data_IF_464197236789
#
_entry.id   IF_464197236789
#
_cell.length_a   1.000
_cell.length_b   1.000
_cell.length_c   1.000
_cell.angle_alpha   90.00
_cell.angle_beta   90.00
_cell.angle_gamma   90.00
#
_symmetry.space_group_name_H-M   'P 1'
#
loop_
_entity.id
_entity.type
_entity.pdbx_description
1 polymer ?
#
# COMPACT_ATOMS: atom_id res chain seq x y z
N UNK A 1 24.45 -12.93 63.10
CA UNK A 1 24.09 -14.15 62.45
C UNK A 1 25.77 -14.22 61.61
N UNK A 2 26.28 -15.47 61.86
CA UNK A 2 27.73 -15.65 61.10
C UNK A 2 27.89 -16.56 60.13
N UNK A 3 28.96 -15.67 58.88
CA UNK A 3 29.40 -16.27 57.83
C UNK A 3 29.89 -17.82 58.19
N UNK A 4 30.55 -18.21 57.47
CA UNK A 4 31.11 -18.87 57.18
C UNK A 4 31.61 -19.30 55.54
N UNK A 5 32.50 -18.37 54.92
CA UNK A 5 33.22 -18.71 53.16
C UNK A 5 34.30 -19.71 53.69
N UNK A 6 34.55 -20.78 52.37
CA UNK A 6 35.15 -21.50 52.11
C UNK A 6 35.22 -21.82 50.37
N UNK A 7 35.73 -21.03 50.04
CA UNK A 7 37.74 -21.51 49.29
C UNK A 7 37.59 -22.55 48.97
N UNK A 8 37.63 -22.50 47.40
CA UNK A 8 38.80 -23.22 46.80
C UNK A 8 38.15 -24.63 46.34
N UNK A 9 37.97 -25.02 45.11
CA UNK A 9 38.68 -26.12 44.28
C UNK A 9 39.08 -25.65 42.77
N UNK A 10 40.07 -25.48 42.36
CA UNK A 10 40.68 -25.08 41.19
C UNK A 10 41.22 -25.94 40.43
N UNK A 11 40.40 -26.06 39.40
CA UNK A 11 41.36 -27.03 37.92
C UNK A 11 39.73 -26.77 37.15
N UNK A 12 40.44 -25.74 35.95
CA UNK A 12 41.10 -25.87 34.90
C UNK A 12 40.52 -26.97 33.76
N UNK A 13 40.77 -25.83 32.47
CA UNK A 13 40.52 -26.45 31.23
C UNK A 13 39.05 -26.48 30.95
N UNK A 14 38.33 -25.77 29.38
CA UNK A 14 39.55 -25.46 28.61
C UNK A 14 38.57 -24.23 27.59
N UNK A 15 39.43 -23.22 26.85
CA UNK A 15 39.42 -22.97 25.20
C UNK A 15 37.63 -22.44 25.47
N UNK A 16 38.02 -20.92 25.30
CA UNK A 16 37.09 -19.32 24.67
C UNK A 16 38.01 -19.51 23.38
N UNK A 17 36.92 -19.96 22.32
CA UNK A 17 37.01 -18.90 20.89
C UNK A 17 36.80 -18.02 21.15
N UNK A 18 37.57 -17.41 21.54
CA UNK A 18 37.45 -15.73 20.39
C UNK A 18 38.29 -16.02 19.70
N UNK A 19 38.09 -15.97 18.60
CA UNK A 19 38.12 -15.28 17.26
C UNK A 19 37.03 -15.85 16.06
N UNK A 20 36.70 -14.67 14.77
CA UNK A 20 36.06 -15.00 13.87
C UNK A 20 34.36 -14.69 13.58
N UNK A 21 34.30 -13.27 14.85
CA UNK A 21 33.76 -11.94 14.01
C UNK A 21 34.51 -11.54 13.20
N UNK A 22 34.62 -12.13 11.92
CA UNK A 22 35.17 -11.38 10.47
C UNK A 22 34.01 -10.25 10.59
N UNK A 23 34.11 -9.39 10.86
CA UNK A 23 33.13 -8.45 10.05
C UNK A 23 33.74 -8.65 8.47
N UNK A 24 32.83 -8.78 8.05
CA UNK A 24 32.69 -8.33 6.41
C UNK A 24 32.18 -7.33 6.32
N UNK A 25 32.60 -6.30 6.12
CA UNK A 25 31.98 -5.10 5.60
C UNK A 25 31.29 -5.36 4.37
N UNK A 26 29.83 -5.60 4.34
CA UNK A 26 29.28 -5.40 2.95
C UNK A 26 29.58 -4.38 1.92
N UNK A 27 30.38 -5.34 1.22
CA UNK A 27 30.21 -3.77 -0.22
C UNK A 27 29.09 -3.57 -1.13
N UNK A 28 29.00 -2.87 -0.56
CA UNK A 28 27.36 -2.13 -0.88
C UNK A 28 26.97 -2.44 -2.53
N UNK A 29 26.37 -3.10 -2.74
CA UNK A 29 26.09 -3.20 -4.44
C UNK A 29 25.31 -1.87 -4.25
N UNK A 30 25.10 -1.10 -5.68
CA UNK A 30 24.04 0.40 -5.52
C UNK A 30 22.68 -0.41 -5.66
N UNK A 31 22.35 0.69 -4.46
CA UNK A 31 20.66 0.35 -4.68
C UNK A 31 20.11 0.99 -5.73
N UNK A 32 19.16 -0.20 -5.83
CA UNK A 32 18.36 0.13 -7.34
C UNK A 32 17.49 1.57 -6.64
N UNK A 33 17.52 2.71 -7.23
CA UNK A 33 17.27 3.97 -7.33
C UNK A 33 15.66 3.88 -7.15
N UNK A 34 15.18 4.48 -5.86
CA UNK A 34 13.55 3.91 -5.22
C UNK A 34 12.82 4.55 -6.12
N UNK A 35 11.38 4.16 -6.47
CA UNK A 35 10.80 4.60 -7.90
C UNK A 35 10.51 5.86 -7.02
N UNK A 36 10.34 7.16 -7.52
CA UNK A 36 10.71 8.29 -7.29
C UNK A 36 8.66 8.48 -7.98
N UNK A 37 7.91 8.73 -7.31
CA UNK A 37 6.48 9.02 -7.70
C UNK A 37 6.44 10.36 -7.83
N UNK A 38 6.17 10.53 -9.85
CA UNK A 38 5.58 11.68 -10.31
C UNK A 38 5.13 12.81 -9.33
N UNK A 39 5.91 14.19 -9.37
CA UNK A 39 5.36 15.18 -8.13
C UNK A 39 3.76 15.27 -8.55
N UNK A 40 3.19 15.19 -9.84
CA UNK A 40 1.78 15.14 -9.95
C UNK A 40 0.77 15.04 -8.88
N UNK A 41 1.10 13.66 -8.55
CA UNK A 41 0.61 13.06 -7.69
C UNK A 41 0.27 12.92 -6.25
N UNK A 42 1.42 14.28 -6.21
CA UNK A 42 1.44 14.58 -4.78
C UNK A 42 1.26 16.06 -4.79
N UNK A 43 0.29 16.77 -5.94
CA UNK A 43 0.37 18.54 -6.44
C UNK A 43 -0.92 18.36 -5.77
N UNK A 44 -1.15 19.36 -5.21
CA UNK A 44 -2.68 19.54 -4.38
C UNK A 44 -3.56 20.29 -5.72
N UNK A 45 -2.93 20.77 -6.41
CA UNK A 45 -3.76 21.11 -7.78
C UNK A 45 -4.12 20.28 -8.52
N UNK A 46 -3.07 18.91 -8.87
CA UNK A 46 -4.04 18.27 -9.81
C UNK A 46 -5.02 17.54 -8.57
N UNK A 47 -5.07 16.99 -7.22
CA UNK A 47 -5.79 15.97 -6.95
C UNK A 47 -7.40 16.81 -7.20
N UNK A 48 -7.00 18.54 -6.84
CA UNK A 48 -8.79 18.94 -7.51
C UNK A 48 -8.85 19.58 -8.18
N UNK A 49 -8.22 18.90 -9.21
CA UNK A 49 -8.66 18.73 -10.79
C UNK A 49 -9.42 17.16 -10.81
N UNK A 50 -8.29 16.55 -10.26
CA UNK A 50 -9.34 15.22 -9.99
C UNK A 50 -10.83 14.65 -9.16
N UNK A 51 -11.17 15.55 -8.18
CA UNK A 51 -11.85 16.15 -7.47
C UNK A 51 -13.22 16.14 -8.08
N UNK A 52 -12.86 17.57 -9.00
CA UNK A 52 -13.62 18.58 -9.79
C UNK A 52 -13.98 17.25 -11.04
N UNK A 53 -13.27 16.66 -11.82
CA UNK A 53 -13.83 15.53 -13.01
C UNK A 53 -14.69 14.67 -12.39
N UNK A 54 -13.99 13.93 -10.81
CA UNK A 54 -15.08 12.85 -10.22
C UNK A 54 -16.65 13.75 -9.97
N UNK A 55 -16.92 15.15 -9.41
CA UNK A 55 -17.94 15.33 -9.29
C UNK A 55 -18.71 15.52 -10.68
N UNK A 56 -18.17 15.86 -11.36
CA UNK A 56 -18.53 16.03 -12.81
C UNK A 56 -18.86 14.72 -13.30
N UNK A 57 -18.49 13.86 -13.03
CA UNK A 57 -18.95 12.34 -13.83
C UNK A 57 -20.02 11.46 -12.87
N UNK A 58 -19.22 12.01 -11.55
CA UNK A 58 -21.25 11.44 -10.09
C UNK A 58 -22.30 12.55 -10.53
N UNK A 59 -22.07 13.87 -11.08
CA UNK A 59 -23.42 14.05 -11.59
C UNK A 59 -23.84 13.92 -12.68
N UNK A 60 -23.11 13.17 -14.02
CA UNK A 60 -23.61 13.06 -15.07
C UNK A 60 -24.38 11.10 -14.90
N UNK A 61 -23.97 10.46 -13.95
CA UNK A 61 -24.37 9.55 -13.55
C UNK A 61 -25.47 9.82 -12.61
N UNK A 62 -25.97 10.59 -11.70
CA UNK A 62 -27.40 10.84 -11.05
C UNK A 62 -28.38 11.37 -12.10
N UNK A 63 -28.15 11.93 -13.42
CA UNK A 63 -28.86 12.29 -14.32
C UNK A 63 -29.17 10.80 -15.13
N UNK A 64 -28.84 9.99 -14.94
CA UNK A 64 -29.26 8.95 -15.94
C UNK A 64 -30.82 8.68 -15.22
N UNK A 65 -31.40 8.80 -16.67
CA UNK A 65 -33.01 8.13 -16.53
C UNK A 65 -32.65 6.39 -16.37
N UNK A 66 -33.67 6.37 -15.33
CA UNK A 66 -33.57 5.00 -14.78
C UNK A 66 -35.24 4.08 -15.14
N UNK A 67 -35.97 4.84 -14.90
CA UNK A 67 -37.58 4.91 -14.75
C UNK A 67 -37.82 3.86 -16.64
N UNK A 68 -37.59 4.36 -17.98
CA UNK A 68 -37.68 3.60 -18.77
C UNK A 68 -37.31 2.29 -18.67
N UNK A 69 -36.12 1.83 -18.26
CA UNK A 69 -35.24 0.51 -17.86
C UNK A 69 -35.81 0.10 -17.21
N UNK A 70 -36.74 0.30 -15.19
CA UNK A 70 -37.55 -0.21 -15.34
C UNK A 70 -38.70 -0.81 -15.73
N UNK A 71 -39.43 -0.21 -16.56
CA UNK A 71 -40.52 0.04 -16.73
C UNK A 71 -40.66 -1.37 -18.34
N UNK A 72 -39.47 -1.06 -18.80
CA UNK A 72 -39.09 -2.47 -20.03
C UNK A 72 -38.50 -3.78 -18.96
N UNK A 73 -37.87 -3.54 -17.91
CA UNK A 73 -37.99 -4.41 -16.81
C UNK A 73 -38.89 -5.69 -16.28
N UNK A 74 -39.91 -4.25 -16.14
CA UNK A 74 -41.37 -4.89 -15.74
C UNK A 74 -42.55 -5.35 -16.81
N UNK A 75 -42.06 -5.38 -17.51
CA UNK A 75 -43.01 -5.17 -18.83
C UNK A 75 -44.20 -4.60 -19.19
N UNK A 76 -44.19 -3.36 -18.88
CA UNK A 76 -45.20 -2.45 -19.02
C UNK A 76 -45.00 -0.94 -19.34
N UNK A 77 -45.96 -0.28 -20.07
CA UNK A 77 -45.46 0.98 -20.93
C UNK A 77 -45.07 1.86 -20.34
N UNK A 78 -43.84 2.84 -20.40
CA UNK A 78 -43.11 3.95 -20.15
C UNK A 78 -44.27 4.62 -19.89
N UNK A 79 -44.85 5.14 -18.26
CA UNK A 79 -45.47 6.39 -17.96
C UNK A 79 -44.88 7.70 -18.36
N UNK A 80 -45.67 9.22 -17.49
CA UNK A 80 -44.65 10.09 -18.15
C UNK A 80 -44.12 9.97 -16.39
N UNK A 81 -44.00 9.82 -15.47
CA UNK A 81 -43.16 9.46 -14.33
C UNK A 81 -42.21 9.01 -14.16
N UNK A 82 -41.63 7.78 -14.96
CA UNK A 82 -41.08 6.88 -15.30
C UNK A 82 -39.66 7.34 -16.18
N UNK A 83 -40.44 8.46 -17.24
CA UNK A 83 -39.21 9.61 -17.53
C UNK A 83 -38.75 10.84 -16.83
N UNK A 84 -38.93 10.82 -16.09
CA UNK A 84 -38.57 11.54 -15.26
C UNK A 84 -38.11 11.11 -13.94
N UNK A 85 -37.64 9.89 -13.87
CA UNK A 85 -37.11 9.16 -12.52
C UNK A 85 -35.77 8.93 -12.98
N UNK A 86 -35.05 9.18 -12.04
CA UNK A 86 -33.29 9.12 -12.68
C UNK A 86 -32.55 8.52 -11.43
N UNK A 87 -31.30 8.61 -11.50
CA UNK A 87 -30.49 7.48 -10.47
C UNK A 87 -31.10 8.30 -9.61
N UNK A 88 -30.53 9.79 -9.57
CA UNK A 88 -30.99 11.12 -8.35
C UNK A 88 -32.18 10.87 -7.52
N UNK A 89 -33.54 10.31 -8.20
CA UNK A 89 -34.61 10.08 -7.67
C UNK A 89 -34.68 9.25 -6.66
N UNK A 90 -33.52 8.13 -7.17
CA UNK A 90 -34.20 6.71 -6.50
C UNK A 90 -33.27 6.60 -5.19
N UNK A 91 -31.77 7.25 -5.60
CA UNK A 91 -30.88 6.94 -4.10
C UNK A 91 -31.13 8.61 -3.30
N UNK A 92 -32.19 9.14 -3.77
CA UNK A 92 -32.40 10.23 -2.87
C UNK A 92 -31.53 11.33 -2.74
N UNK A 93 -30.74 11.13 -3.96
CA UNK A 93 -29.55 12.09 -3.55
C UNK A 93 -29.42 13.33 -4.73
N UNK A 94 -29.00 14.52 -3.49
CA UNK A 94 -29.09 16.09 -4.66
C UNK A 94 -27.71 16.45 -4.89
N UNK A 95 -27.85 17.12 -5.81
CA UNK A 95 -26.20 17.83 -6.56
C UNK A 95 -25.60 18.20 -5.89
N UNK A 96 -26.64 19.00 -4.84
CA UNK A 96 -25.77 20.06 -3.40
C UNK A 96 -24.92 19.00 -2.60
N UNK A 97 -25.71 17.83 -2.40
CA UNK A 97 -25.07 16.63 -1.06
C UNK A 97 -23.87 15.92 -1.88
N UNK A 98 -23.69 15.97 -2.79
CA UNK A 98 -23.07 15.03 -4.19
C UNK A 98 -21.54 16.06 -3.89
N UNK A 99 -21.93 17.54 -4.13
CA UNK A 99 -20.98 18.67 -4.32
C UNK A 99 -20.29 18.62 -2.87
N UNK A 100 -20.73 18.78 -1.77
CA UNK A 100 -20.29 18.55 -0.57
C UNK A 100 -19.45 16.92 -0.59
N UNK A 101 -20.26 15.93 -0.70
CA UNK A 101 -19.70 15.05 -0.53
C UNK A 101 -18.63 14.99 -1.30
N UNK A 102 -18.25 15.53 -2.40
CA UNK A 102 -16.75 15.20 -3.28
C UNK A 102 -15.65 16.61 -2.62
N UNK A 103 -16.31 17.59 -1.90
CA UNK A 103 -15.61 18.36 -1.12
C UNK A 103 -14.80 17.85 0.08
N UNK A 104 -15.82 16.71 0.37
CA UNK A 104 -15.31 16.20 2.09
C UNK A 104 -14.60 14.92 1.42
N UNK A 105 -14.35 14.42 0.02
CA UNK A 105 -13.65 13.60 -0.24
C UNK A 105 -12.09 14.20 -0.15
N UNK A 106 -12.08 15.01 -0.98
CA UNK A 106 -10.98 15.42 -1.65
C UNK A 106 -9.93 15.92 -0.07
N UNK A 107 -10.40 15.85 1.14
CA UNK A 107 -9.58 15.83 2.17
C UNK A 107 -8.87 14.30 2.39
N UNK A 108 -10.33 13.56 2.53
CA UNK A 108 -9.58 12.19 2.45
C UNK A 108 -8.81 11.80 1.51
N UNK A 109 -8.87 11.79 0.12
CA UNK A 109 -7.87 11.29 -0.72
C UNK A 109 -6.73 11.90 -0.79
N UNK A 110 -6.35 13.45 0.14
CA UNK A 110 -5.05 14.18 -0.30
C UNK A 110 -4.75 13.42 0.98
N UNK A 111 -5.03 13.12 2.22
CA UNK A 111 -4.75 12.80 3.80
C UNK A 111 -3.97 10.69 2.98
N UNK A 112 -4.39 10.27 2.18
CA UNK A 112 -4.38 9.09 1.82
C UNK A 112 -3.51 9.04 0.94
N UNK A 113 -3.08 9.77 -0.05
CA UNK A 113 -2.40 9.97 -0.82
C UNK A 113 -0.88 10.41 -0.08
N UNK A 114 -1.15 10.93 0.66
CA UNK A 114 0.17 11.17 1.65
C UNK A 114 0.61 10.25 2.57
N UNK A 115 -0.36 9.74 2.80
CA UNK A 115 -0.09 8.23 3.78
C UNK A 115 0.79 7.19 2.74
N UNK A 116 0.19 6.91 1.68
CA UNK A 116 0.58 6.40 0.81
C UNK A 116 2.36 6.69 0.13
N UNK A 117 2.33 7.95 0.13
CA UNK A 117 3.98 8.40 -0.18
C UNK A 117 4.38 8.19 1.17
N UNK A 118 4.65 8.52 2.14
CA UNK A 118 5.20 8.15 3.59
C UNK A 118 5.28 6.40 3.44
N UNK A 119 4.67 5.83 3.09
CA UNK A 119 4.94 4.34 3.46
C UNK A 119 5.74 3.71 2.58
N UNK A 120 6.17 4.32 1.54
CA UNK A 120 6.50 4.27 -0.04
C UNK A 120 7.72 3.56 0.23
N UNK A 121 8.76 4.58 0.96
CA UNK A 121 9.93 3.83 1.60
C UNK A 121 10.54 2.85 2.22
N UNK A 122 9.53 2.67 3.43
CA UNK A 122 9.03 1.36 3.96
C UNK A 122 9.10 -0.18 3.27
N UNK A 123 8.23 0.56 2.24
CA UNK A 123 8.08 -0.88 0.77
C UNK A 123 9.27 -1.26 0.39
N UNK A 124 10.00 -0.26 0.36
CA UNK A 124 11.04 -0.43 -1.10
C UNK A 124 12.44 -1.07 -0.09
N UNK A 125 12.28 -0.57 1.15
CA UNK A 125 13.11 -1.05 1.97
C UNK A 125 13.35 -2.63 2.15
N UNK A 126 11.73 -2.94 2.58
CA UNK A 126 11.64 -3.84 2.77
C UNK A 126 11.64 -5.20 1.32
N UNK A 127 11.61 -4.68 0.31
CA UNK A 127 11.90 -5.15 -1.38
C UNK A 127 13.15 -5.60 -1.26
N UNK A 128 13.65 -5.04 -1.04
CA UNK A 128 15.72 -4.57 -1.32
C UNK A 128 16.44 -5.60 0.20
N UNK A 129 15.38 -5.66 0.91
CA UNK A 129 15.87 -6.35 1.98
C UNK A 129 15.71 -8.04 1.50
N UNK A 130 14.09 -8.01 1.16
CA UNK A 130 13.61 -9.28 0.64
C UNK A 130 14.62 -9.58 -0.42
N UNK A 131 14.86 -8.89 -1.57
CA UNK A 131 15.98 -9.37 -2.67
C UNK A 131 17.65 -9.44 -2.34
N UNK A 132 18.03 -9.17 -1.30
CA UNK A 132 18.97 -9.46 -0.45
C UNK A 132 19.21 -11.12 0.04
N UNK A 133 17.88 -11.33 0.77
CA UNK A 133 17.97 -13.05 1.25
C UNK A 133 17.80 -13.61 0.12
N UNK A 134 16.89 -13.63 -0.51
CA UNK A 134 16.96 -14.45 -1.74
C UNK A 134 17.94 -14.62 -2.88
N UNK A 135 19.02 -13.55 -2.81
CA UNK A 135 20.32 -13.35 -3.81
C UNK A 135 21.07 -14.37 -2.60
N UNK A 136 21.31 -13.80 -1.41
CA UNK A 136 21.85 -14.85 -0.25
C UNK A 136 21.80 -16.23 -0.33
N UNK A 137 20.45 -16.72 -0.97
CA UNK A 137 20.04 -17.92 -0.83
C UNK A 137 20.33 -18.65 -1.39
N UNK A 138 20.38 -18.29 -3.38
CA UNK A 138 20.37 -18.88 -4.13
C UNK A 138 22.29 -19.02 -4.36
N UNK A 139 22.44 -18.00 -3.92
CA UNK A 139 24.13 -18.20 -3.85
C UNK A 139 24.60 -19.06 -2.70
N UNK A 140 24.02 -19.26 -2.09
CA UNK A 140 24.22 -20.77 -0.94
C UNK A 140 23.72 -21.93 -1.69
N UNK A 141 23.28 -22.18 -2.98
CA UNK A 141 22.66 -23.61 -3.21
C UNK A 141 24.20 -23.83 -3.66
N UNK A 142 24.14 -25.10 -3.00
CA UNK A 142 25.48 -26.66 -3.95
C UNK A 142 24.89 -26.32 -5.47
N UNK A 143 26.25 -26.15 -6.73
CA UNK A 143 26.73 -26.21 -7.85
C UNK A 143 26.00 -27.34 -8.60
N UNK A 144 25.17 -27.78 -9.23
CA UNK A 144 24.47 -28.69 -9.83
C UNK A 144 25.67 -30.00 -10.58
N UNK A 145 27.14 -29.43 -10.56
CA UNK A 145 27.98 -29.56 -11.90
C UNK A 145 29.04 -30.50 -10.77
N UNK A 146 28.46 -30.80 -9.30
CA UNK A 146 29.35 -31.82 -9.13
C UNK A 146 29.28 -33.60 -10.03
N UNK A 147 30.14 -33.95 -9.97
CA UNK A 147 30.31 -35.56 -10.45
C UNK A 147 30.19 -36.20 -9.61
N UNK A 148 28.79 -37.30 -9.31
CA UNK A 148 29.16 -38.25 -8.52
C UNK A 148 29.93 -39.30 -9.25
N UNK A 149 30.65 -39.45 -8.15
CA UNK A 149 32.28 -40.79 -7.75
C UNK A 149 30.43 -41.86 -7.09
#
# INVERSE_FOLDING_TARGET
MRLPLVIAALAATAASPALAQQQQQPVASPAPAAPQLPPELTDPRTLDALGNVAGVLARALLTLPVGEVEAALENRPVTAEDRRKTVASETGMNPRELDREVERGKVAVAQGGQAMVRTLPVITRALNQAGEQIGRAIANLPSPTYPRQ
#
